data_IF_544147319013
#
_entry.id   IF_544147319013
#
_cell.length_a   1.000
_cell.length_b   1.000
_cell.length_c   1.000
_cell.angle_alpha   90.00
_cell.angle_beta   90.00
_cell.angle_gamma   90.00
#
_symmetry.space_group_name_H-M   'P 1'
#
loop_
_entity.id
_entity.type
_entity.pdbx_description
1 polymer ?
#
# COMPACT_ATOMS: atom_id res chain seq x y z
N UNK A 1 2.86 2.42 -15.43
CA UNK A 1 2.84 2.17 -14.14
C UNK A 1 1.46 1.72 -13.79
N UNK A 2 1.24 0.52 -13.16
CA UNK A 2 -0.24 0.10 -12.78
C UNK A 2 -0.10 0.32 -11.58
N UNK A 3 -1.43 0.22 -11.37
CA UNK A 3 -2.02 0.94 -9.73
C UNK A 3 -1.64 -0.21 -8.65
N UNK A 4 -1.42 -1.23 -9.05
CA UNK A 4 -0.59 -2.54 -8.47
C UNK A 4 1.12 -2.46 -8.21
N UNK A 5 1.76 -2.10 -9.60
CA UNK A 5 3.22 -1.91 -9.16
C UNK A 5 4.10 -0.77 -8.68
N UNK A 6 2.61 0.45 -8.41
CA UNK A 6 2.89 1.73 -7.16
C UNK A 6 2.66 0.72 -6.29
N UNK A 7 1.63 0.62 -5.56
CA UNK A 7 1.60 -0.22 -4.08
C UNK A 7 2.63 -0.93 -3.94
N UNK A 8 3.25 -1.80 -4.37
CA UNK A 8 4.06 -2.70 -4.40
C UNK A 8 5.76 -2.52 -4.43
N UNK A 9 5.41 -1.17 -5.26
CA UNK A 9 6.76 -0.24 -4.86
C UNK A 9 7.03 0.75 -3.66
N UNK A 10 5.69 1.20 -3.17
CA UNK A 10 5.77 2.15 -2.26
C UNK A 10 6.21 1.08 -0.58
N UNK A 11 5.24 -0.24 -0.86
CA UNK A 11 5.35 -0.84 0.61
C UNK A 11 7.03 -1.78 0.57
N UNK A 12 7.58 -2.21 -0.43
CA UNK A 12 9.25 -1.77 -0.90
C UNK A 12 9.81 -0.83 0.33
N UNK A 13 9.53 -0.28 -0.39
CA UNK A 13 10.43 1.32 0.10
C UNK A 13 10.01 1.55 1.41
N UNK A 14 8.77 1.17 2.22
CA UNK A 14 8.30 1.49 3.38
C UNK A 14 8.79 0.93 4.37
N UNK A 15 9.16 -0.69 3.70
CA UNK A 15 10.04 -1.88 4.16
C UNK A 15 11.22 -1.76 4.58
N UNK A 16 12.28 -1.13 3.36
CA UNK A 16 13.38 -0.48 3.93
C UNK A 16 13.55 0.25 4.61
N UNK A 17 12.48 1.32 4.79
CA UNK A 17 12.92 2.61 5.62
C UNK A 17 12.60 2.04 7.24
N UNK A 18 11.46 1.19 7.39
CA UNK A 18 10.95 0.95 9.00
C UNK A 18 11.53 -0.13 9.07
N UNK A 19 12.33 -1.63 8.43
CA UNK A 19 12.43 -2.80 8.43
C UNK A 19 11.01 -3.88 8.93
N UNK A 20 10.20 -3.00 8.59
CA UNK A 20 8.98 -3.98 8.24
C UNK A 20 7.70 -2.98 7.84
N UNK A 21 6.24 -3.87 7.27
CA UNK A 21 5.19 -2.98 7.57
C UNK A 21 4.36 -2.96 7.99
N UNK A 22 4.35 -1.95 8.74
CA UNK A 22 3.40 -0.95 10.22
C UNK A 22 1.61 -1.79 9.64
N UNK A 23 1.08 -1.89 10.67
CA UNK A 23 0.20 -3.04 10.84
C UNK A 23 -1.33 -1.75 10.28
N UNK A 24 -0.94 -0.95 10.73
CA UNK A 24 -1.85 0.52 10.56
C UNK A 24 -2.28 0.55 8.62
N UNK A 25 -0.88 -0.55 8.03
CA UNK A 25 -1.17 0.18 6.70
C UNK A 25 -1.81 -1.08 5.94
N UNK A 26 -1.82 -2.30 6.93
CA UNK A 26 -2.40 -3.75 6.50
C UNK A 26 -3.37 -4.52 6.74
N UNK A 27 -4.08 -3.87 8.29
CA UNK A 27 -4.87 -4.37 8.89
C UNK A 27 -6.09 -3.35 9.27
N UNK A 28 -6.91 -4.00 8.34
CA UNK A 28 -8.56 -3.19 8.49
C UNK A 28 -9.19 -3.07 10.06
N UNK A 29 -8.68 -3.82 10.76
CA UNK A 29 -8.91 -3.59 12.17
C UNK A 29 -7.70 -2.76 13.36
N UNK A 30 -6.81 -2.22 12.33
CA UNK A 30 -6.22 -1.45 13.35
C UNK A 30 -6.46 0.07 12.66
N UNK A 31 -6.66 1.38 13.82
CA UNK A 31 -6.86 2.77 13.35
C UNK A 31 -5.93 3.15 12.70
N UNK A 32 -6.06 4.29 11.70
CA UNK A 32 -4.60 4.45 10.73
C UNK A 32 -5.51 5.41 9.14
N UNK A 33 -4.60 6.16 8.99
CA UNK A 33 -4.96 6.89 7.66
C UNK A 33 -4.99 6.14 6.29
N UNK A 34 -4.42 4.92 6.63
CA UNK A 34 -4.48 4.35 4.93
C UNK A 34 -6.17 4.18 4.64
N UNK A 35 -6.62 4.27 3.45
CA UNK A 35 -7.77 3.65 2.93
C UNK A 35 -8.05 2.31 2.38
N UNK A 36 -9.17 2.04 2.87
CA UNK A 36 -9.46 0.15 2.75
C UNK A 36 -8.83 -0.35 1.41
N UNK A 37 -8.62 0.53 0.50
CA UNK A 37 -8.38 -0.02 -0.81
C UNK A 37 -6.73 -0.53 -1.06
N UNK A 38 -6.08 0.36 0.00
CA UNK A 38 -4.63 -0.11 -0.16
C UNK A 38 -4.16 -0.29 0.53
N UNK A 39 -5.15 -0.78 1.92
CA UNK A 39 -4.87 -1.75 2.87
C UNK A 39 -4.98 -3.41 2.13
N UNK A 40 -5.93 -3.69 1.38
CA UNK A 40 -6.40 -4.64 0.72
C UNK A 40 -4.97 -5.07 -0.36
N UNK A 41 -4.31 -3.92 -0.85
CA UNK A 41 -3.12 -4.39 -1.73
C UNK A 41 -2.09 -4.69 -1.07
N UNK A 42 -1.87 -3.80 -0.23
CA UNK A 42 -0.41 -3.95 1.26
C UNK A 42 -0.36 -5.20 1.28
N UNK A 43 -1.94 -5.75 2.14
CA UNK A 43 -1.99 -7.09 2.58
C UNK A 43 -1.42 -8.21 1.38
N UNK A 44 -1.78 -7.96 -0.08
CA UNK A 44 -1.77 -9.25 -0.93
C UNK A 44 -0.25 -8.77 -1.22
N UNK A 45 0.72 -8.20 -0.50
CA UNK A 45 2.40 -7.46 -1.21
C UNK A 45 3.14 -8.45 0.38
N UNK A 46 2.18 -9.40 1.45
CA UNK A 46 3.02 -9.53 2.26
C UNK A 46 3.26 -11.28 2.18
N UNK A 47 3.21 -11.49 1.14
CA UNK A 47 2.98 -13.21 0.83
C UNK A 47 4.78 -13.21 0.51
N UNK A 48 5.05 -14.40 0.20
CA UNK A 48 6.45 -14.66 -0.55
C UNK A 48 6.48 -14.45 -2.04
N UNK A 49 5.44 -13.99 -2.37
CA UNK A 49 5.67 -13.29 -3.96
C UNK A 49 4.49 -12.10 -3.78
N UNK A 50 5.03 -10.88 -4.68
CA UNK A 50 4.37 -9.58 -4.96
C UNK A 50 2.70 -9.62 -5.51
N UNK A 51 2.70 -11.33 -6.38
CA UNK A 51 1.77 -11.45 -7.06
C UNK A 51 -0.03 -11.38 -6.71
N UNK A 52 -0.06 -11.45 -4.96
CA UNK A 52 -1.05 -10.88 -4.78
C UNK A 52 -1.68 -9.84 -4.56
N UNK A 53 -0.54 -8.91 -4.70
CA UNK A 53 -0.75 -7.16 -5.15
C UNK A 53 -1.99 -7.10 -6.38
N UNK A 54 -1.18 -8.20 -7.42
CA UNK A 54 -1.34 -7.29 -8.65
C UNK A 54 -3.21 -8.37 -9.10
N UNK A 55 -3.22 -9.64 -8.68
CA UNK A 55 -4.43 -9.92 -8.09
C UNK A 55 -5.64 -9.33 -7.74
N UNK A 56 -5.48 -8.85 -6.29
CA UNK A 56 -6.05 -8.13 -5.44
C UNK A 56 -6.00 -6.60 -6.64
N UNK A 57 -5.01 -6.39 -6.99
CA UNK A 57 -5.89 -4.93 -8.11
C UNK A 57 -6.89 -4.95 -9.35
N UNK A 58 -6.42 -6.63 -9.78
CA UNK A 58 -7.50 -6.73 -10.75
C UNK A 58 -8.91 -6.68 -10.81
N UNK A 59 -9.60 -7.50 -9.39
CA UNK A 59 -10.66 -7.23 -8.86
C UNK A 59 -10.84 -6.25 -8.18
N UNK A 60 -10.49 -4.75 -8.67
CA UNK A 60 -10.66 -3.46 -7.76
C UNK A 60 -11.49 -2.91 -9.23
N UNK A 61 -11.96 -1.78 -9.05
CA UNK A 61 -13.02 -1.07 -9.83
C UNK A 61 -12.01 0.07 -10.11
N UNK A 62 -12.40 1.23 -11.07
CA UNK A 62 -11.33 2.46 -11.62
C UNK A 62 -11.61 3.15 -10.14
N UNK A 63 -12.68 3.50 -9.42
CA UNK A 63 -12.69 4.35 -8.16
C UNK A 63 -11.76 3.74 -7.52
N UNK A 64 -11.48 2.50 -6.90
CA UNK A 64 -11.10 2.06 -6.31
C UNK A 64 -9.40 1.78 -6.07
N UNK A 65 -9.30 1.84 -7.30
CA UNK A 65 -8.07 2.02 -7.52
C UNK A 65 -7.14 3.28 -7.65
N UNK A 66 -7.97 4.30 -8.16
CA UNK A 66 -7.68 5.52 -7.63
C UNK A 66 -7.01 5.69 -6.22
N UNK A 67 -8.52 5.51 -5.27
CA UNK A 67 -8.25 5.94 -3.89
C UNK A 67 -7.18 4.60 -3.30
N UNK A 68 -6.63 3.74 -3.26
CA UNK A 68 -5.43 3.11 -3.20
C UNK A 68 -4.31 4.30 -3.70
N UNK A 69 -4.17 4.21 -4.95
CA UNK A 69 -3.40 5.43 -5.32
C UNK A 69 -3.08 6.74 -5.14
N UNK A 70 -3.89 7.43 -4.23
CA UNK A 70 -3.81 8.28 -3.58
C UNK A 70 -3.33 8.08 -2.12
N UNK A 71 -4.23 6.74 -1.50
CA UNK A 71 -3.22 7.05 -0.10
C UNK A 71 -1.89 5.81 0.15
N UNK A 72 -1.47 5.92 -1.13
CA UNK A 72 -0.02 5.10 -1.66
C UNK A 72 0.70 6.79 -1.99
N UNK A 73 0.53 8.10 -2.59
CA UNK A 73 1.14 8.98 -2.40
C UNK A 73 1.08 9.88 -0.85
N UNK A 74 0.24 9.99 -0.48
CA UNK A 74 -0.05 10.57 0.86
C UNK A 74 0.56 9.67 1.89
N UNK A 75 0.93 8.25 1.87
CA UNK A 75 1.46 7.59 2.67
C UNK A 75 3.02 8.24 2.45
N UNK A 76 3.80 7.99 1.05
CA UNK A 76 5.19 7.97 0.86
C UNK A 76 5.69 9.54 0.91
N UNK A 77 4.56 10.28 0.56
CA UNK A 77 4.74 11.85 1.31
C UNK A 77 5.31 12.25 2.62
N UNK A 78 3.98 11.43 3.28
CA UNK A 78 4.44 11.37 4.72
C UNK A 78 5.66 10.89 5.72
N UNK A 79 6.35 9.78 4.99
CA UNK A 79 7.41 9.01 5.00
C UNK A 79 8.77 10.10 4.55
N UNK A 80 8.30 10.85 3.85
CA UNK A 80 9.07 12.27 2.84
C UNK A 80 9.63 12.99 4.15
N UNK A 81 8.23 13.23 4.51
CA UNK A 81 8.36 14.96 5.80
C UNK A 81 8.97 14.45 7.04
N UNK A 82 8.65 13.61 7.42
CA UNK A 82 9.01 12.66 8.64
C UNK A 82 10.59 12.44 8.71
N UNK A 83 11.49 12.62 7.43
CA UNK A 83 12.97 12.72 7.39
C UNK A 83 13.85 13.64 6.93
N UNK A 84 14.66 14.34 7.70
CA UNK A 84 15.09 15.83 7.23
C UNK A 84 15.98 15.03 6.29
#
# INVERSE_FOLDING_TARGET
MTTARLVELACGAIIELVREMPSALTDPGVPGAAGPEFRRLARGGQGATTDGVYRACELMTTPERRGAANTTLDTLVGYRVTRP
#
